data_IF_945622606932
#
_entry.id   IF_945622606932
#
_cell.length_a   1.000
_cell.length_b   1.000
_cell.length_c   1.000
_cell.angle_alpha   90.00
_cell.angle_beta   90.00
_cell.angle_gamma   90.00
#
_symmetry.space_group_name_H-M   'P 1'
#
loop_
_entity.id
_entity.type
_entity.pdbx_description
1 polymer ?
#
# COMPACT_ATOMS: atom_id res chain seq x y z
N UNK A 1 3.37 27.95 18.26
CA UNK A 1 2.91 27.15 17.00
C UNK A 1 2.02 26.16 17.06
N UNK A 2 0.69 27.10 16.35
CA UNK A 2 -0.45 26.24 16.70
C UNK A 2 -0.66 25.21 15.88
N UNK A 3 -1.12 23.98 16.97
CA UNK A 3 -1.15 22.43 16.28
C UNK A 3 -2.14 22.54 15.18
N UNK A 4 -1.84 22.39 13.89
CA UNK A 4 -3.17 22.31 13.10
C UNK A 4 -3.37 20.59 13.32
N UNK A 5 -4.86 20.70 13.07
CA UNK A 5 -5.75 20.03 13.71
C UNK A 5 -5.46 18.26 12.97
N UNK A 6 -6.18 17.18 14.49
CA UNK A 6 -6.17 15.93 13.98
C UNK A 6 -7.00 16.02 12.54
N UNK A 7 -6.83 14.90 11.21
CA UNK A 7 -7.49 14.59 10.49
C UNK A 7 -9.14 13.70 10.66
N UNK A 8 -10.09 15.13 10.48
CA UNK A 8 -11.44 14.58 10.79
C UNK A 8 -12.01 13.21 10.24
N UNK A 9 -12.94 12.30 10.30
CA UNK A 9 -13.50 11.78 9.63
C UNK A 9 -14.43 12.31 8.67
N UNK A 10 -14.57 11.36 7.69
CA UNK A 10 -15.37 12.25 7.09
C UNK A 10 -16.81 11.75 7.16
N UNK A 11 -17.98 12.61 7.39
CA UNK A 11 -19.81 11.84 7.60
C UNK A 11 -19.96 11.14 7.23
N UNK A 12 -21.18 10.24 7.33
CA UNK A 12 -21.75 8.79 6.83
C UNK A 12 -22.84 9.51 5.90
N UNK A 13 -22.59 9.09 4.73
CA UNK A 13 -23.52 8.99 3.90
C UNK A 13 -24.81 8.34 3.75
N UNK A 14 -25.73 8.66 3.27
CA UNK A 14 -27.21 7.77 3.16
C UNK A 14 -26.60 6.24 2.36
N UNK A 15 -27.17 5.58 2.94
CA UNK A 15 -26.28 4.21 2.45
C UNK A 15 -25.69 3.34 3.47
N UNK A 16 -24.56 4.25 4.26
CA UNK A 16 -23.77 3.63 4.97
C UNK A 16 -23.76 3.68 6.12
N UNK A 17 -23.25 1.50 5.94
CA UNK A 17 -23.73 0.87 7.53
C UNK A 17 -23.47 2.00 8.53
N UNK A 18 -24.29 1.91 9.67
CA UNK A 18 -24.25 2.37 10.95
C UNK A 18 -23.43 1.57 11.99
N UNK A 19 -23.60 -0.27 11.83
CA UNK A 19 -22.89 -1.00 12.39
C UNK A 19 -21.92 -2.22 11.40
N UNK A 20 -21.15 -3.01 11.80
CA UNK A 20 -20.42 -3.88 10.75
C UNK A 20 -20.03 -4.53 12.07
N UNK A 21 -20.27 -6.45 11.86
CA UNK A 21 -19.57 -6.51 13.25
C UNK A 21 -20.06 -6.55 14.14
N UNK A 22 -20.78 -6.17 14.54
CA UNK A 22 -20.93 -5.49 15.69
C UNK A 22 -20.02 -4.20 16.17
N UNK A 23 -19.65 -3.91 15.85
CA UNK A 23 -19.14 -2.32 15.81
C UNK A 23 -19.86 -1.06 15.15
N UNK A 24 -20.05 0.00 16.14
CA UNK A 24 -20.86 1.11 15.55
C UNK A 24 -19.61 1.79 14.72
N UNK A 25 -20.11 2.20 13.50
CA UNK A 25 -19.57 3.70 12.63
C UNK A 25 -19.37 4.53 13.33
N UNK A 26 -18.45 5.20 13.18
CA UNK A 26 -18.50 6.48 13.81
C UNK A 26 -18.28 7.30 12.29
N UNK A 27 -17.55 6.62 11.44
CA UNK A 27 -17.36 8.01 10.08
C UNK A 27 -16.71 7.16 8.93
N UNK A 28 -16.93 7.97 7.82
CA UNK A 28 -15.69 7.40 6.68
C UNK A 28 -14.49 7.87 7.19
N UNK A 29 -13.14 6.84 6.66
CA UNK A 29 -12.22 6.87 6.70
C UNK A 29 -11.37 7.59 5.24
N UNK A 30 -12.13 6.66 3.97
CA UNK A 30 -12.27 6.34 2.63
C UNK A 30 -13.12 5.73 1.80
N UNK A 31 -12.55 6.08 0.47
CA UNK A 31 -13.24 5.48 0.08
C UNK A 31 -12.78 4.85 -1.60
N UNK A 32 -12.60 3.85 -2.49
CA UNK A 32 -11.84 3.43 -3.60
C UNK A 32 -12.37 2.32 -4.37
N UNK A 33 -12.44 1.98 -5.29
CA UNK A 33 -13.08 0.82 -6.21
C UNK A 33 -13.87 -0.07 -5.58
N UNK A 34 -13.10 -0.89 -4.67
CA UNK A 34 -13.57 -1.89 -4.47
C UNK A 34 -14.48 -1.75 -3.29
N UNK A 35 -14.23 -0.67 -2.51
CA UNK A 35 -15.43 -0.64 -1.22
C UNK A 35 -15.00 0.62 -0.30
N UNK A 36 -15.55 1.21 0.53
CA UNK A 36 -15.69 2.00 1.94
C UNK A 36 -14.34 1.81 3.14
N UNK A 37 -13.83 2.42 3.61
CA UNK A 37 -13.17 2.14 4.75
C UNK A 37 -13.51 3.04 5.22
N UNK A 38 -14.32 2.66 6.77
CA UNK A 38 -15.09 3.13 7.85
C UNK A 38 -14.28 3.01 9.36
N UNK A 39 -14.17 4.19 9.79
CA UNK A 39 -13.71 4.06 11.08
C UNK A 39 -15.12 3.51 12.65
N UNK A 40 -14.62 2.71 13.28
CA UNK A 40 -15.69 2.38 13.91
C UNK A 40 -15.23 1.71 15.38
N UNK A 41 -16.60 2.05 16.33
CA UNK A 41 -15.68 1.75 17.82
C UNK A 41 -15.40 0.80 18.11
N UNK A 42 -14.31 0.09 19.17
CA UNK A 42 -13.32 -0.68 19.60
C UNK A 42 -13.80 -1.05 20.75
N UNK A 43 -14.60 -2.01 21.25
CA UNK A 43 -15.15 -2.25 22.30
C UNK A 43 -13.82 -2.46 23.77
N UNK A 44 -14.06 -2.04 24.53
CA UNK A 44 -12.60 -1.33 25.90
C UNK A 44 -11.40 -1.74 25.38
N UNK A 45 -11.17 -0.73 24.00
CA UNK A 45 -9.92 -0.13 23.92
C UNK A 45 -10.24 1.50 23.50
N UNK A 46 -9.84 2.12 23.47
CA UNK A 46 -9.72 3.49 23.61
C UNK A 46 -8.75 4.12 22.01
N UNK A 47 -9.75 3.94 20.98
CA UNK A 47 -9.35 4.22 19.78
C UNK A 47 -10.60 3.79 18.61
N UNK A 48 -9.86 3.79 17.26
CA UNK A 48 -10.91 3.38 16.72
C UNK A 48 -10.48 1.76 15.72
N UNK A 49 -11.37 0.94 14.96
CA UNK A 49 -11.01 0.27 14.38
C UNK A 49 -11.24 0.97 12.78
N UNK A 50 -10.68 0.15 11.72
CA UNK A 50 -10.86 0.13 10.20
C UNK A 50 -11.38 -0.62 9.83
N UNK A 51 -12.95 -0.62 9.22
CA UNK A 51 -13.62 -1.36 8.81
C UNK A 51 -13.99 -1.41 7.26
N UNK A 52 -13.60 -2.45 6.34
CA UNK A 52 -13.12 -2.18 5.10
C UNK A 52 -14.65 -2.84 4.89
N UNK A 53 -15.76 -2.49 4.09
CA UNK A 53 -16.85 -2.87 3.50
C UNK A 53 -17.02 -2.89 2.23
N UNK A 54 -16.87 -4.37 1.66
CA UNK A 54 -16.64 -4.05 -0.45
C UNK A 54 -17.87 -3.59 -0.81
N UNK A 55 -17.72 -2.99 -1.91
CA UNK A 55 -19.30 -1.97 -3.08
C UNK A 55 -20.15 -4.00 -3.37
N UNK A 56 -21.49 -3.11 -3.34
CA UNK A 56 -22.42 -4.15 -3.82
C UNK A 56 -21.88 -4.97 -5.22
N UNK A 57 -21.18 -4.25 -6.13
CA UNK A 57 -21.03 -4.32 -7.20
C UNK A 57 -19.86 -5.84 -7.26
N UNK A 58 -18.59 -5.55 -6.33
CA UNK A 58 -17.45 -6.55 -6.20
C UNK A 58 -18.21 -7.44 -5.95
N UNK A 59 -19.34 -7.28 -4.37
CA UNK A 59 -20.09 -7.81 -3.71
C UNK A 59 -20.74 -9.43 -4.40
N UNK A 60 -21.45 -8.92 -5.69
CA UNK A 60 -22.10 -9.51 -6.31
C UNK A 60 -21.29 -10.97 -7.43
N UNK A 61 -19.50 -10.45 -7.72
CA UNK A 61 -18.92 -11.46 -8.08
C UNK A 61 -18.12 -12.65 -7.48
N UNK A 62 -18.75 -13.81 -7.80
CA UNK A 62 -18.15 -14.47 -6.84
C UNK A 62 -16.83 -14.56 -6.75
N UNK A 63 -15.85 -14.68 -7.81
CA UNK A 63 -14.70 -14.54 -8.09
C UNK A 63 -13.85 -13.57 -7.24
N UNK A 64 -14.57 -12.54 -7.43
CA UNK A 64 -13.95 -11.43 -6.10
C UNK A 64 -14.48 -11.86 -4.90
N UNK A 65 -15.22 -12.32 -4.37
CA UNK A 65 -15.44 -13.15 -2.65
C UNK A 65 -14.66 -14.12 -2.76
N UNK A 66 -14.03 -14.89 -3.38
CA UNK A 66 -13.27 -16.30 -3.40
C UNK A 66 -11.56 -15.18 -3.07
N UNK A 67 -11.54 -14.47 -3.92
CA UNK A 67 -9.90 -13.54 -3.46
C UNK A 67 -10.05 -12.95 -2.29
N UNK A 68 -10.97 -12.11 -1.71
CA UNK A 68 -11.66 -11.38 -0.65
C UNK A 68 -11.14 -12.57 0.76
N UNK A 69 -12.02 -13.42 0.37
CA UNK A 69 -11.89 -14.68 1.79
C UNK A 69 -10.24 -15.42 1.69
N UNK A 70 -9.76 -15.69 0.64
CA UNK A 70 -8.40 -16.04 0.57
C UNK A 70 -7.24 -14.67 1.24
N UNK A 71 -7.89 -13.51 0.91
CA UNK A 71 -6.90 -12.41 1.61
C UNK A 71 -7.35 -11.99 2.76
N UNK A 72 -8.52 -12.33 3.55
CA UNK A 72 -8.91 -12.02 5.21
C UNK A 72 -7.68 -13.29 5.76
N UNK A 73 -8.20 -15.27 5.13
CA UNK A 73 -7.16 -15.66 5.78
C UNK A 73 -5.36 -15.15 5.92
N UNK A 74 -5.26 -15.12 4.67
CA UNK A 74 -4.05 -14.90 4.94
C UNK A 74 -3.09 -14.08 5.64
N UNK A 75 -4.40 -12.39 5.80
CA UNK A 75 -4.06 -11.39 6.77
C UNK A 75 -4.22 -12.06 7.91
N UNK A 76 -4.87 -12.73 8.15
CA UNK A 76 -5.11 -13.36 9.86
C UNK A 76 -3.56 -13.84 10.41
N UNK A 77 -2.91 -14.64 8.98
CA UNK A 77 -1.41 -14.55 9.61
C UNK A 77 -0.38 -14.36 9.75
N UNK A 78 -0.38 -12.79 9.35
CA UNK A 78 0.43 -11.84 9.51
C UNK A 78 0.73 -11.60 10.66
N UNK A 79 1.86 -11.43 11.27
CA UNK A 79 2.20 -10.73 12.78
C UNK A 79 3.81 -10.00 12.14
N UNK A 80 2.94 -8.27 12.22
CA UNK A 80 4.38 -7.84 11.85
C UNK A 80 4.01 -6.24 12.81
N UNK A 81 4.77 -5.81 13.11
CA UNK A 81 4.34 -4.56 14.32
C UNK A 81 4.50 -3.42 13.27
N UNK A 82 5.15 -3.83 11.84
CA UNK A 82 4.83 -2.83 10.81
C UNK A 82 3.77 -3.01 9.54
N UNK A 83 3.05 -4.26 10.11
CA UNK A 83 1.83 -4.17 9.35
C UNK A 83 0.29 -3.63 10.24
N UNK A 84 -0.48 -3.14 9.88
CA UNK A 84 -2.04 -3.34 10.56
C UNK A 84 -2.62 -4.32 10.64
N UNK A 85 -2.60 -4.54 12.02
CA UNK A 85 -3.46 -5.94 12.55
C UNK A 85 -4.61 -6.15 12.06
N UNK A 86 -4.66 -7.79 11.50
CA UNK A 86 -5.52 -8.06 11.16
C UNK A 86 -6.51 -8.39 12.47
N UNK A 87 -8.19 -7.87 12.66
CA UNK A 87 -8.91 -8.71 13.62
C UNK A 87 -9.89 -9.64 13.34
N UNK A 88 -10.86 -9.13 12.32
CA UNK A 88 -11.76 -10.11 12.17
C UNK A 88 -12.59 -9.76 10.52
N UNK A 89 -12.76 -10.89 10.04
CA UNK A 89 -13.83 -10.22 8.38
C UNK A 89 -14.93 -11.65 8.45
N UNK A 90 -15.84 -11.16 7.95
CA UNK A 90 -16.96 -11.52 7.46
C UNK A 90 -16.74 -11.72 5.90
N UNK A 91 -16.51 -12.76 5.44
CA UNK A 91 -16.52 -12.95 3.87
C UNK A 91 -17.54 -13.57 3.19
N UNK A 92 -18.83 -13.85 3.91
CA UNK A 92 -20.37 -14.65 3.42
C UNK A 92 -21.36 -13.42 3.90
N UNK A 93 -20.48 -12.75 4.55
CA UNK A 93 -21.66 -11.54 4.70
C UNK A 93 -22.47 -10.84 3.23
N UNK A 94 -23.70 -10.87 2.98
CA UNK A 94 -24.27 -9.80 1.96
C UNK A 94 -22.84 -8.93 0.95
N UNK A 95 -22.78 -7.77 2.26
CA UNK A 95 -21.41 -7.32 1.48
C UNK A 95 -19.57 -7.90 2.84
N UNK A 96 -19.20 -8.30 1.52
CA UNK A 96 -18.18 -8.84 2.52
C UNK A 96 -17.13 -7.62 3.51
N UNK A 97 -17.22 -7.76 4.59
CA UNK A 97 -16.04 -6.65 5.14
C UNK A 97 -15.07 -7.03 6.05
N UNK A 98 -14.06 -6.81 6.44
CA UNK A 98 -12.70 -6.91 7.11
C UNK A 98 -12.19 -6.07 8.12
N UNK A 99 -12.19 -6.28 9.31
CA UNK A 99 -11.59 -5.35 10.24
C UNK A 99 -10.29 -5.86 10.57
N UNK A 100 -9.19 -4.19 10.72
CA UNK A 100 -8.18 -4.33 10.97
C UNK A 100 -8.20 -3.19 12.21
N UNK A 101 -6.77 -3.47 12.78
CA UNK A 101 -6.35 -1.71 13.66
C UNK A 101 -6.50 -0.30 13.25
N UNK A 102 -6.74 0.16 13.62
CA UNK A 102 -6.97 2.06 12.95
C UNK A 102 -5.45 2.57 13.22
N UNK A 103 -5.43 2.45 12.42
CA UNK A 103 -3.80 3.39 12.21
C UNK A 103 -3.69 5.01 12.66
N UNK A 104 -3.19 5.25 13.69
CA UNK A 104 -3.84 6.74 13.79
C UNK A 104 -2.00 7.40 12.89
N UNK A 105 -2.35 8.39 12.23
CA UNK A 105 -0.68 9.32 11.51
C UNK A 105 -1.71 9.59 9.96
N UNK A 106 -0.39 10.25 9.40
CA UNK A 106 -0.67 10.80 7.69
C UNK A 106 0.12 9.70 7.09
N UNK A 107 -0.69 9.40 5.98
CA UNK A 107 0.10 8.45 4.94
C UNK A 107 1.33 9.19 4.62
N UNK A 108 2.16 8.40 3.90
CA UNK A 108 3.40 9.23 3.19
C UNK A 108 3.51 9.89 2.27
N UNK A 109 2.09 9.38 1.70
CA UNK A 109 2.10 10.02 0.23
C UNK A 109 1.76 12.42 0.89
N UNK A 110 0.61 12.16 1.99
CA UNK A 110 0.14 13.05 2.39
C UNK A 110 1.04 13.88 3.43
N UNK A 111 2.38 13.06 4.27
CA UNK A 111 3.26 13.58 4.47
C UNK A 111 4.16 14.56 3.87
N UNK A 112 4.64 13.91 3.21
CA UNK A 112 5.69 14.44 1.80
C UNK A 112 4.94 15.71 1.06
N UNK A 113 4.10 15.20 0.60
CA UNK A 113 3.38 16.52 -0.13
C UNK A 113 3.46 17.84 0.74
N UNK A 114 3.01 17.67 1.80
CA UNK A 114 2.64 18.60 2.68
C UNK A 114 4.03 19.33 3.77
N UNK A 115 5.07 17.77 4.12
CA UNK A 115 6.22 18.53 4.74
C UNK A 115 7.50 18.44 4.19
N UNK A 116 7.19 17.78 2.50
CA UNK A 116 8.49 17.76 1.96
C UNK A 116 9.19 15.83 2.31
N UNK A 117 10.53 16.10 1.58
CA UNK A 117 11.26 14.59 1.47
C UNK A 117 11.72 14.22 3.28
N UNK A 118 11.40 12.85 3.25
CA UNK A 118 12.47 12.31 4.72
C UNK A 118 13.65 12.47 4.73
N UNK A 119 14.40 12.39 5.78
CA UNK A 119 16.13 12.19 5.04
C UNK A 119 16.04 11.84 6.47
N UNK A 120 17.56 11.24 6.76
CA UNK A 120 18.58 11.00 7.46
C UNK A 120 17.74 9.79 8.07
N UNK A 121 18.00 9.61 9.63
CA UNK A 121 17.10 8.49 10.10
C UNK A 121 16.27 7.99 9.76
N UNK A 122 14.84 9.11 9.53
CA UNK A 122 13.61 8.65 9.35
C UNK A 122 13.23 8.22 7.72
N UNK A 123 14.07 8.63 6.78
CA UNK A 123 14.09 8.03 5.56
C UNK A 123 14.53 6.16 5.82
N UNK A 124 15.43 6.16 6.81
CA UNK A 124 16.19 4.61 6.73
C UNK A 124 15.19 3.93 8.04
N UNK A 125 14.68 4.41 9.26
CA UNK A 125 13.33 4.05 9.64
C UNK A 125 12.27 3.67 8.33
N UNK A 126 11.94 4.11 7.56
CA UNK A 126 10.83 4.41 6.75
C UNK A 126 11.24 2.56 5.73
N UNK A 127 12.28 3.10 5.79
CA UNK A 127 12.73 1.95 4.38
C UNK A 127 13.19 0.26 4.88
N UNK A 128 13.41 0.70 6.14
CA UNK A 128 13.81 -0.54 7.23
C UNK A 128 12.19 -1.14 7.69
N UNK A 129 11.66 -0.58 8.34
CA UNK A 129 10.20 -0.77 8.95
C UNK A 129 9.16 -0.97 7.62
N UNK A 130 9.29 -0.70 6.30
CA UNK A 130 8.62 -1.09 5.37
C UNK A 130 8.78 -2.39 4.65
N UNK A 131 10.52 -2.85 4.83
CA UNK A 131 10.79 -4.29 4.32
C UNK A 131 10.54 -5.24 5.49
N UNK A 132 10.56 -4.47 6.87
CA UNK A 132 10.10 -5.50 7.54
C UNK A 132 8.96 -6.05 7.32
N UNK A 133 7.77 -5.03 7.55
CA UNK A 133 6.56 -5.25 6.58
C UNK A 133 6.74 -6.35 5.45
N UNK A 134 6.82 -5.71 4.32
CA UNK A 134 7.31 -7.23 3.20
C UNK A 134 7.32 -8.86 4.18
N UNK A 135 8.71 -8.42 4.14
CA UNK A 135 9.19 -9.84 5.16
C UNK A 135 8.27 -10.66 6.03
N UNK A 136 7.82 -10.14 6.38
CA UNK A 136 6.48 -10.56 7.29
C UNK A 136 5.04 -11.52 6.33
N UNK A 137 4.47 -10.64 5.65
CA UNK A 137 4.07 -10.89 4.51
C UNK A 137 4.08 -11.71 3.53
N UNK A 138 5.39 -11.54 3.38
CA UNK A 138 6.09 -12.96 1.82
C UNK A 138 6.25 -14.33 2.51
N UNK A 139 6.70 -14.19 4.22
CA UNK A 139 6.90 -15.21 5.14
C UNK A 139 5.22 -16.45 5.23
N UNK A 140 4.49 -15.19 5.08
CA UNK A 140 3.22 -15.47 5.30
C UNK A 140 2.54 -16.22 3.83
N UNK A 141 3.14 -16.19 2.86
CA UNK A 141 3.10 -16.71 1.25
C UNK A 141 1.83 -15.34 0.53
N UNK A 142 1.82 -14.18 1.11
CA UNK A 142 0.97 -13.60 0.21
C UNK A 142 2.23 -12.43 0.05
N UNK A 143 1.23 -11.74 -1.51
CA UNK A 143 2.25 -10.39 -2.08
C UNK A 143 1.32 -9.51 -1.86
N UNK A 144 1.62 -8.53 -2.08
CA UNK A 144 0.75 -7.24 -1.22
C UNK A 144 0.64 -6.14 -2.03
N UNK A 145 1.11 -6.25 -3.46
CA UNK A 145 0.52 -5.85 -4.91
C UNK A 145 -0.04 -4.61 -5.09
N UNK A 146 -0.37 -4.01 -3.90
CA UNK A 146 -0.28 -2.25 -4.18
C UNK A 146 0.45 -1.50 -2.86
N UNK A 147 1.79 -1.87 -3.23
CA UNK A 147 2.71 -0.89 -2.28
C UNK A 147 2.90 0.19 -2.78
N UNK A 148 2.33 1.37 -2.07
CA UNK A 148 2.40 2.52 -2.55
C UNK A 148 2.43 3.91 -1.10
N UNK A 149 2.83 5.03 -1.39
CA UNK A 149 2.64 6.08 -0.72
C UNK A 149 1.35 6.62 0.05
N UNK A 150 0.49 6.33 -0.50
CA UNK A 150 -0.71 6.34 0.14
C UNK A 150 -1.10 5.25 0.97
N UNK A 151 -0.50 4.04 0.61
CA UNK A 151 -0.87 2.91 1.70
C UNK A 151 0.12 2.50 2.68
N UNK A 152 1.38 3.79 3.30
CA UNK A 152 1.99 3.69 4.19
C UNK A 152 1.22 4.61 5.21
N UNK A 153 1.40 4.47 6.27
CA UNK A 153 1.05 5.46 7.33
C UNK A 153 2.36 5.50 8.32
N UNK A 154 2.32 6.74 8.57
CA UNK A 154 3.55 7.00 9.35
C UNK A 154 3.12 7.22 11.04
N UNK A 155 2.98 6.03 11.60
CA UNK A 155 2.51 6.02 12.83
C UNK A 155 3.18 6.05 14.02
N UNK A 156 3.45 6.69 15.32
CA UNK A 156 3.90 7.08 16.40
C UNK A 156 4.98 5.73 16.09
N UNK A 157 4.74 4.78 16.09
CA UNK A 157 6.01 3.80 16.33
C UNK A 157 6.44 3.06 15.07
N UNK A 158 6.44 4.35 13.77
CA UNK A 158 7.36 3.29 12.85
C UNK A 158 6.02 3.55 11.27
N UNK A 159 6.66 3.16 10.27
CA UNK A 159 5.63 2.85 8.91
C UNK A 159 4.75 1.92 9.59
N UNK A 160 3.63 2.06 9.12
CA UNK A 160 2.76 0.77 9.05
C UNK A 160 2.13 0.19 7.69
N UNK A 161 2.28 -0.41 7.18
CA UNK A 161 1.71 -1.00 5.76
C UNK A 161 0.06 -1.10 6.13
N UNK A 162 -0.98 -0.77 5.31
CA UNK A 162 -2.61 -0.46 5.10
C UNK A 162 -2.37 -1.76 4.21
N UNK A 163 -3.93 -1.91 4.34
CA UNK A 163 -4.63 -2.59 2.79
C UNK A 163 -3.67 -3.17 1.69
N UNK A 164 -4.12 -4.80 1.75
CA UNK A 164 -2.89 -5.32 0.95
C UNK A 164 -4.12 -5.39 -0.49
N UNK A 165 -3.40 -5.11 -1.61
CA UNK A 165 -4.22 -5.30 -2.95
C UNK A 165 -4.48 -6.60 -3.49
N UNK A 166 -4.70 -7.57 -2.94
CA UNK A 166 -5.10 -8.83 -3.01
C UNK A 166 -6.66 -9.07 -3.88
N UNK A 167 -7.16 -8.21 -4.31
CA UNK A 167 -8.12 -8.14 -4.46
C UNK A 167 -8.25 -7.26 -6.04
N UNK A 168 -7.15 -7.19 -6.63
CA UNK A 168 -6.76 -7.00 -7.65
C UNK A 168 -6.48 -8.01 -8.78
N UNK A 169 -7.72 -8.03 -10.37
CA UNK A 169 -7.69 -8.95 -10.79
C UNK A 169 -6.64 -8.94 -11.58
N UNK A 170 -5.59 -10.13 -11.02
CA UNK A 170 -4.55 -10.43 -12.16
C UNK A 170 -4.94 -11.99 -12.28
N UNK A 171 -5.01 -12.47 -13.45
CA UNK A 171 -5.28 -14.01 -13.85
C UNK A 171 -4.59 -14.48 -12.78
N UNK A 172 -5.79 -15.73 -12.95
CA UNK A 172 -5.06 -16.97 -11.79
C UNK A 172 -3.86 -17.64 -12.16
N UNK A 173 -2.70 -17.65 -11.42
CA UNK A 173 -1.58 -17.77 -11.34
C UNK A 173 -1.93 -19.64 -11.50
N UNK A 174 -2.10 -20.39 -12.56
CA UNK A 174 -2.16 -21.94 -12.58
C UNK A 174 -0.62 -22.04 -12.50
N UNK A 175 -0.17 -22.80 -11.15
CA UNK A 175 1.20 -22.91 -10.82
C UNK A 175 1.75 -23.87 -11.93
N UNK A 176 1.29 -24.33 -12.65
CA UNK A 176 1.92 -25.43 -13.58
C UNK A 176 2.35 -24.34 -14.76
N UNK A 177 1.46 -23.17 -14.74
CA UNK A 177 2.16 -22.12 -16.02
C UNK A 177 3.53 -21.86 -15.51
N UNK A 178 3.71 -21.53 -14.01
CA UNK A 178 5.21 -21.28 -14.37
C UNK A 178 6.08 -21.63 -13.91
N UNK A 179 6.39 -23.01 -13.96
CA UNK A 179 7.37 -23.89 -14.27
C UNK A 179 7.73 -23.64 -15.96
N UNK A 180 6.63 -23.34 -16.60
CA UNK A 180 7.02 -23.64 -18.23
C UNK A 180 7.64 -22.43 -18.67
N UNK A 181 6.82 -20.73 -17.83
CA UNK A 181 7.45 -19.31 -17.75
C UNK A 181 9.11 -19.66 -17.35
N UNK A 182 9.37 -19.78 -16.05
CA UNK A 182 10.62 -19.98 -15.88
C UNK A 182 11.53 -20.84 -16.31
N UNK A 183 10.99 -22.07 -17.60
CA UNK A 183 12.00 -22.45 -18.35
C UNK A 183 11.75 -21.56 -19.63
N UNK A 184 11.15 -20.87 -19.86
CA UNK A 184 11.03 -20.05 -21.33
C UNK A 184 11.97 -18.99 -20.81
N UNK A 185 12.05 -18.47 -20.13
CA UNK A 185 12.92 -16.88 -19.47
C UNK A 185 14.27 -17.71 -19.07
N UNK A 186 14.55 -18.68 -18.87
CA UNK A 186 16.05 -19.13 -19.04
C UNK A 186 16.26 -19.39 -20.42
N UNK A 187 15.49 -19.27 -21.31
CA UNK A 187 15.57 -19.87 -22.70
C UNK A 187 15.74 -18.29 -23.37
N UNK A 188 14.64 -17.34 -22.68
CA UNK A 188 14.60 -16.21 -23.34
C UNK A 188 15.65 -14.98 -22.96
N UNK A 189 16.59 -15.50 -21.89
CA UNK A 189 18.05 -14.56 -21.68
C UNK A 189 19.05 -14.43 -23.09
N UNK A 190 18.65 -15.32 -23.58
CA UNK A 190 20.04 -15.27 -25.21
C UNK A 190 19.26 -14.27 -25.72
N UNK A 191 17.76 -14.02 -26.14
CA UNK A 191 16.94 -13.45 -27.48
C UNK A 191 17.09 -11.70 -26.83
N UNK A 192 17.57 -10.94 -28.22
CA UNK A 192 17.52 -9.28 -27.61
C UNK A 192 16.02 -8.75 -27.23
N UNK A 193 16.00 -8.22 -26.38
CA UNK A 193 14.55 -7.17 -26.03
C UNK A 193 14.01 -7.06 -26.95
N UNK A 194 12.43 -7.34 -26.96
CA UNK A 194 11.57 -6.73 -28.22
C UNK A 194 11.90 -5.10 -28.10
N UNK A 195 12.36 -4.57 -29.59
CA UNK A 195 12.31 -3.66 -29.99
C UNK A 195 11.25 -2.80 -29.26
N UNK A 196 11.69 -1.10 -29.07
CA UNK A 196 10.98 -0.03 -28.72
C UNK A 196 9.35 -0.06 -28.75
N UNK A 197 9.02 -0.75 -29.99
CA UNK A 197 7.97 -0.03 -30.76
C UNK A 197 7.32 -1.42 -30.96
N UNK A 198 7.19 -2.12 -29.45
CA UNK A 198 5.99 -3.00 -29.13
C UNK A 198 5.47 -2.52 -27.41
N UNK A 199 5.05 -1.41 -27.85
CA UNK A 199 4.54 -0.78 -26.64
C UNK A 199 3.16 -1.63 -26.31
N UNK A 200 2.70 -1.64 -25.19
CA UNK A 200 1.29 -2.16 -25.12
C UNK A 200 -0.51 -1.30 -25.56
N UNK A 201 -0.63 -2.26 -26.54
CA UNK A 201 -1.91 -2.03 -27.02
C UNK A 201 -2.65 -1.32 -26.41
N UNK A 202 -3.48 -0.64 -26.98
CA UNK A 202 -5.11 -0.23 -26.63
C UNK A 202 -5.69 -0.50 -25.09
N UNK A 203 -5.57 -1.89 -25.56
CA UNK A 203 -6.31 -3.01 -24.69
C UNK A 203 -5.52 -2.84 -23.12
N UNK A 204 -3.99 -2.76 -23.15
CA UNK A 204 -3.01 -2.72 -21.77
C UNK A 204 -3.72 -1.04 -21.15
N UNK A 205 -4.05 0.21 -22.03
CA UNK A 205 -4.39 1.15 -21.25
C UNK A 205 -5.78 1.30 -20.36
N UNK A 206 -6.76 0.50 -21.29
CA UNK A 206 -8.01 0.34 -20.21
C UNK A 206 -7.97 -0.53 -19.07
N UNK A 207 -7.22 -1.72 -19.28
CA UNK A 207 -6.83 -2.84 -17.88
C UNK A 207 -5.84 -1.84 -17.16
N UNK A 208 -4.78 -1.34 -17.02
CA UNK A 208 -3.94 -0.49 -16.35
C UNK A 208 -4.90 0.49 -15.11
N UNK A 209 -6.26 0.81 -15.86
CA UNK A 209 -6.95 1.63 -14.77
C UNK A 209 -7.47 0.53 -13.86
N UNK A 210 -7.66 -0.70 -13.94
CA UNK A 210 -7.90 -1.97 -13.13
C UNK A 210 -6.49 -2.59 -12.35
N UNK A 211 -5.38 -2.40 -12.70
CA UNK A 211 -4.42 -2.63 -11.73
C UNK A 211 -3.27 -1.94 -10.94
N UNK A 212 -4.34 -0.72 -10.79
CA UNK A 212 -3.22 -0.08 -10.14
C UNK A 212 -2.76 1.81 -10.63
N UNK A 213 -2.54 2.59 -9.43
CA UNK A 213 -1.83 3.39 -9.67
C UNK A 213 -0.98 3.75 -10.72
N UNK A 214 -0.90 4.24 -11.87
CA UNK A 214 0.24 4.74 -12.91
C UNK A 214 1.60 4.92 -12.03
N UNK A 215 2.99 4.66 -12.53
CA UNK A 215 3.78 4.79 -11.86
C UNK A 215 4.11 3.68 -10.38
N UNK A 216 3.09 2.97 -10.10
CA UNK A 216 3.08 2.35 -8.91
C UNK A 216 2.73 1.14 -9.61
N UNK A 217 3.17 0.86 -10.67
CA UNK A 217 3.07 -0.52 -10.95
C UNK A 217 4.01 -1.19 -11.45
N UNK A 218 4.74 -2.21 -11.12
CA UNK A 218 6.01 -2.90 -11.54
C UNK A 218 6.16 -3.67 -13.01
N UNK A 219 7.35 -3.58 -13.14
CA UNK A 219 7.73 -4.10 -15.01
C UNK A 219 6.79 -5.24 -15.29
N UNK A 220 6.87 -6.29 -14.45
CA UNK A 220 6.60 -7.49 -14.75
C UNK A 220 4.57 -6.96 -15.10
N UNK A 221 4.34 -6.60 -14.19
CA UNK A 221 2.97 -6.35 -14.03
C UNK A 221 2.27 -5.34 -15.48
N UNK A 222 3.38 -4.04 -15.80
CA UNK A 222 2.92 -3.67 -17.41
C UNK A 222 3.05 -5.29 -18.70
N UNK A 223 4.07 -5.89 -17.88
CA UNK A 223 4.35 -6.89 -19.14
C UNK A 223 3.44 -7.66 -19.12
N UNK A 224 2.48 -8.03 -18.16
CA UNK A 224 0.92 -8.83 -17.75
C UNK A 224 2.10 -10.33 -17.87
N UNK A 225 3.07 -9.73 -16.96
CA UNK A 225 3.73 -11.31 -16.37
C UNK A 225 3.30 -11.97 -14.81
N UNK A 226 3.48 -13.16 -14.43
CA UNK A 226 3.28 -13.58 -12.76
C UNK A 226 3.83 -12.25 -11.90
N UNK A 227 2.71 -11.52 -11.37
CA UNK A 227 3.05 -10.74 -10.15
C UNK A 227 3.72 -11.75 -8.78
N UNK A 228 4.75 -11.71 -8.55
CA UNK A 228 5.39 -12.29 -7.58
C UNK A 228 5.79 -11.69 -6.38
N UNK A 229 6.31 -12.01 -4.95
CA UNK A 229 6.89 -11.04 -4.23
C UNK A 229 7.67 -10.05 -4.38
N UNK A 230 8.54 -10.46 -5.49
CA UNK A 230 9.44 -9.40 -6.55
C UNK A 230 8.60 -7.86 -6.78
N UNK A 231 7.43 -7.71 -7.08
CA UNK A 231 6.96 -7.17 -7.74
C UNK A 231 6.74 -6.27 -6.26
N UNK A 232 6.18 -6.43 -5.24
CA UNK A 232 6.50 -5.41 -4.05
C UNK A 232 7.63 -4.70 -3.37
N UNK A 233 9.26 -6.10 -3.84
CA UNK A 233 10.03 -5.32 -3.55
C UNK A 233 10.52 -4.26 -4.81
N UNK A 234 9.92 -4.56 -6.24
CA UNK A 234 10.17 -3.42 -6.95
C UNK A 234 9.43 -1.66 -6.39
N UNK A 235 8.43 -2.43 -5.83
CA UNK A 235 7.34 -1.14 -5.40
C UNK A 235 7.64 -0.37 -3.95
N UNK A 236 8.88 -1.20 -2.66
CA UNK A 236 9.34 -1.09 -1.98
C UNK A 236 10.36 -0.21 -1.96
N UNK A 237 11.53 -0.11 -3.56
CA UNK A 237 12.11 0.48 -4.09
C UNK A 237 11.76 2.07 -4.10
N UNK A 238 10.71 2.24 -5.31
CA UNK A 238 10.02 2.84 -5.73
C UNK A 238 9.01 4.10 -4.83
N UNK A 239 8.44 3.20 -3.80
CA UNK A 239 8.54 3.94 -1.99
C UNK A 239 9.49 4.68 -1.72
N UNK A 240 10.58 3.95 -1.26
CA UNK A 240 12.09 4.68 -0.72
C UNK A 240 12.35 6.05 -1.67
N UNK A 241 12.50 6.11 -2.83
CA UNK A 241 13.02 6.82 -3.67
C UNK A 241 11.71 8.19 -3.55
N UNK A 242 10.50 8.06 -3.72
CA UNK A 242 9.66 8.54 -3.50
C UNK A 242 9.56 9.70 -2.45
N UNK A 243 10.00 8.99 -1.46
CA UNK A 243 10.25 9.46 0.09
C UNK A 243 11.38 10.56 0.17
N UNK A 244 11.91 10.23 -0.34
CA UNK A 244 13.70 10.92 -0.29
C UNK A 244 14.19 11.90 -1.44
N UNK A 245 12.80 11.70 -2.49
CA UNK A 245 12.95 13.03 -3.38
C UNK A 245 11.90 13.63 -3.27
N UNK A 246 10.75 13.44 -2.82
CA UNK A 246 9.11 14.13 -2.77
C UNK A 246 9.05 14.13 -4.11
N UNK A 247 8.92 13.07 -5.17
CA UNK A 247 8.26 13.11 -6.68
C UNK A 247 8.44 11.55 -6.95
N UNK A 248 7.61 11.58 -7.84
CA UNK A 248 7.43 10.06 -8.45
C UNK A 248 8.39 9.94 -9.27
N UNK A 249 9.45 8.72 -8.77
CA UNK A 249 10.65 8.19 -9.73
C UNK A 249 10.61 8.61 -10.85
N UNK A 250 9.42 8.22 -11.66
CA UNK A 250 9.48 8.20 -13.04
C UNK A 250 8.45 9.19 -13.47
N UNK A 251 8.60 10.24 -12.87
CA UNK A 251 7.69 12.12 -13.24
C UNK A 251 6.28 11.61 -13.41
N UNK A 252 5.65 12.23 -13.90
CA UNK A 252 4.29 11.90 -14.31
C UNK A 252 4.30 12.05 -15.82
N UNK A 253 3.45 10.89 -16.40
CA UNK A 253 3.35 10.93 -17.60
C UNK A 253 1.81 10.23 -17.87
N UNK A 254 0.99 10.04 -18.64
CA UNK A 254 0.13 8.95 -19.50
C UNK A 254 0.48 7.94 -19.16
N UNK A 255 -0.45 6.62 -19.37
CA UNK A 255 -0.52 5.28 -19.08
C UNK A 255 0.65 4.88 -19.71
N UNK A 256 0.54 5.07 -21.28
CA UNK A 256 1.60 4.30 -22.64
C UNK A 256 3.42 4.70 -22.09
N UNK A 257 3.65 6.00 -21.44
CA UNK A 257 4.43 7.05 -21.28
C UNK A 257 5.13 5.99 -20.47
N UNK A 258 4.24 6.37 -19.22
CA UNK A 258 4.15 5.72 -17.81
C UNK A 258 5.27 4.09 -17.62
N UNK A 259 4.13 3.53 -18.72
CA UNK A 259 4.68 1.64 -18.65
C UNK A 259 6.08 1.77 -19.27
N UNK A 260 6.50 2.95 -20.37
CA UNK A 260 7.67 2.49 -21.00
C UNK A 260 8.60 2.92 -20.16
N UNK A 261 8.17 4.31 -19.13
CA UNK A 261 9.30 4.78 -17.62
C UNK A 261 9.90 4.10 -17.26
N UNK A 262 8.67 3.28 -16.39
CA UNK A 262 9.11 2.12 -15.67
C UNK A 262 9.48 0.66 -16.21
N UNK A 263 9.19 0.49 -17.25
CA UNK A 263 9.83 -0.53 -18.14
C UNK A 263 11.42 -1.06 -18.72
N UNK A 264 11.58 0.70 -18.96
CA UNK A 264 12.82 0.84 -19.69
C UNK A 264 14.16 1.76 -19.51
N UNK A 265 13.71 3.06 -18.40
CA UNK A 265 14.26 3.81 -17.89
C UNK A 265 14.94 4.13 -16.42
N UNK A 266 15.53 4.38 -16.23
CA UNK A 266 16.13 4.67 -14.98
C UNK A 266 15.23 5.35 -13.75
N UNK A 267 14.95 4.96 -12.93
CA UNK A 267 14.06 5.94 -11.81
C UNK A 267 15.09 6.97 -11.73
N UNK A 268 14.38 8.14 -11.19
CA UNK A 268 14.82 9.05 -10.21
C UNK A 268 15.23 9.11 -8.95
N UNK A 269 15.96 8.77 -8.49
CA UNK A 269 17.00 8.46 -7.08
C UNK A 269 17.77 9.69 -6.60
N UNK A 270 17.42 10.88 -6.51
CA UNK A 270 18.04 11.63 -6.04
C UNK A 270 17.79 12.14 -5.17
N UNK A 271 18.96 12.43 -3.90
CA UNK A 271 18.77 13.11 -2.19
C UNK A 271 18.66 11.74 -1.65
N UNK A 272 18.96 9.95 -2.21
CA UNK A 272 19.59 8.88 -1.67
C UNK A 272 20.61 8.99 -1.11
N UNK A 273 21.37 8.39 -0.02
CA UNK A 273 21.99 8.15 1.02
C UNK A 273 22.99 7.22 0.05
N UNK A 274 24.29 6.92 -0.32
CA UNK A 274 24.50 5.99 -1.24
C UNK A 274 24.41 4.74 -0.63
N UNK A 275 24.56 4.25 0.12
CA UNK A 275 24.08 3.11 1.05
C UNK A 275 22.32 2.68 0.85
N UNK A 276 22.03 3.65 1.28
CA UNK A 276 20.17 3.42 0.72
C UNK A 276 20.23 3.34 -0.98
N UNK A 277 20.85 4.11 -1.77
CA UNK A 277 20.84 3.91 -3.03
C UNK A 277 20.90 2.96 -3.89
N UNK A 278 21.81 2.51 -3.16
CA UNK A 278 22.55 1.00 -4.04
C UNK A 278 20.79 -0.41 -3.65
N UNK A 279 20.67 -0.11 -2.28
CA UNK A 279 19.60 -0.76 -1.98
C UNK A 279 18.37 -0.77 -2.88
N UNK A 280 17.69 0.33 -2.87
CA UNK A 280 16.68 0.98 -3.97
C UNK A 280 17.10 0.17 -5.81
N UNK A 281 18.43 0.81 -5.92
CA UNK A 281 18.69 0.36 -7.38
C UNK A 281 18.17 -1.07 -7.49
N UNK A 282 18.91 -1.93 -6.73
CA UNK A 282 18.87 -2.94 -6.86
C UNK A 282 17.22 -3.51 -6.73
N UNK A 283 16.42 -3.17 -5.50
CA UNK A 283 15.11 -3.49 -5.54
C UNK A 283 14.25 -2.93 -6.89
N UNK A 284 14.38 -2.00 -7.54
CA UNK A 284 14.20 -1.52 -8.87
C UNK A 284 14.58 -2.07 -10.40
N UNK A 285 15.39 -3.21 -9.85
CA UNK A 285 16.02 -3.60 -11.01
C UNK A 285 15.11 -4.09 -12.01
N UNK A 286 14.65 -4.06 -13.61
CA UNK A 286 13.98 -4.37 -14.02
C UNK A 286 13.29 -5.86 -14.40
N UNK A 287 14.56 -6.91 -14.60
CA UNK A 287 14.45 -8.53 -14.14
C UNK A 287 13.65 -8.61 -12.86
N UNK A 288 12.77 -9.13 -12.24
CA UNK A 288 12.54 -9.98 -11.16
C UNK A 288 13.96 -10.35 -10.46
N UNK A 289 14.08 -11.28 -11.23
CA UNK A 289 15.01 -11.92 -10.71
C UNK A 289 16.46 -11.50 -10.41
N UNK A 290 16.59 -10.42 -10.43
CA UNK A 290 17.98 -10.09 -9.73
C UNK A 290 17.29 -8.91 -8.91
N UNK A 291 16.29 -8.69 -8.23
CA UNK A 291 15.72 -8.27 -7.10
C UNK A 291 15.95 -9.44 -5.77
N UNK A 292 16.78 -8.63 -5.12
CA UNK A 292 16.65 -9.22 -3.42
C UNK A 292 15.38 -9.70 -3.19
N UNK A 293 15.47 -10.65 -1.99
CA UNK A 293 14.54 -10.89 -1.22
C UNK A 293 14.25 -10.04 -0.18
N UNK A 294 12.43 -9.61 0.60
CA UNK A 294 12.10 -9.06 1.45
C UNK A 294 13.16 -9.02 2.83
N UNK A 295 13.62 -10.18 2.42
CA UNK A 295 14.28 -10.89 4.03
C UNK A 295 15.96 -10.17 3.86
N UNK A 296 16.24 -10.31 2.80
CA UNK A 296 17.95 -9.83 2.73
C UNK A 296 17.84 -8.10 2.57
N UNK A 297 16.44 -7.30 1.83
CA UNK A 297 16.44 -5.96 1.84
C UNK A 297 16.28 -5.19 3.70
N UNK A 298 15.60 -6.06 3.94
CA UNK A 298 15.75 -6.05 5.44
C UNK A 298 16.53 -6.23 6.45
N UNK A 299 17.64 -6.86 6.17
CA UNK A 299 19.29 -6.85 6.64
C UNK A 299 19.48 -6.11 6.24
N UNK A 300 20.09 -5.64 4.97
CA UNK A 300 21.04 -4.60 4.15
C UNK A 300 20.72 -3.18 4.78
N UNK A 301 19.24 -3.38 5.24
CA UNK A 301 19.11 -1.58 5.91
C UNK A 301 19.20 -1.76 7.02
N UNK A 302 19.23 -3.06 8.31
CA UNK A 302 20.04 -2.89 9.38
C UNK A 302 20.97 -2.41 9.36
N UNK A 303 22.17 -3.06 8.47
CA UNK A 303 23.25 -3.15 8.45
C UNK A 303 23.97 -1.60 7.94
N UNK A 304 23.15 -0.87 7.36
CA UNK A 304 22.92 0.72 7.22
C UNK A 304 22.91 1.59 8.87
N UNK A 305 22.64 0.75 9.77
CA UNK A 305 22.23 1.07 10.49
C UNK A 305 23.32 0.25 12.03
N UNK A 306 24.21 -0.20 11.30
CA UNK A 306 25.09 -1.13 12.93
C UNK A 306 24.72 -2.15 12.54
N UNK A 307 23.97 -2.55 12.46
CA UNK A 307 22.80 -4.33 12.36
C UNK A 307 21.86 -4.71 13.82
N UNK A 308 21.74 -3.27 14.01
CA UNK A 308 20.64 -3.36 15.27
C UNK A 308 19.05 -3.79 14.97
N UNK A 309 18.17 -4.67 15.29
CA UNK A 309 17.26 -4.86 15.33
C UNK A 309 16.39 -3.71 15.27
N UNK A 310 15.47 -3.86 14.38
CA UNK A 310 14.53 -3.11 13.11
C UNK A 310 13.87 -2.40 14.42
N UNK A 311 12.88 -2.65 15.48
CA UNK A 311 12.92 -2.11 16.66
C UNK A 311 13.63 -1.19 16.95
N UNK A 312 14.95 -0.90 17.30
CA UNK A 312 16.20 -0.26 17.97
C UNK A 312 16.26 0.88 16.98
N UNK A 313 16.45 0.44 15.41
CA UNK A 313 15.89 1.89 14.63
C UNK A 313 15.33 1.96 14.58
N UNK A 314 14.42 2.17 14.57
CA UNK A 314 12.80 2.85 14.64
C UNK A 314 12.89 3.69 15.90
N UNK A 315 12.60 2.73 17.12
CA UNK A 315 12.96 3.81 18.53
C UNK A 315 13.91 4.68 18.14
N UNK A 316 15.52 4.96 17.38
CA UNK A 316 16.68 5.65 17.54
C UNK A 316 16.20 7.28 16.60
N UNK A 317 15.59 6.24 15.33
CA UNK A 317 15.35 7.42 14.09
C UNK A 317 14.01 7.83 13.97
N UNK A 318 13.01 7.20 14.62
CA UNK A 318 11.56 7.51 14.24
C UNK A 318 10.89 8.39 15.07
N UNK A 319 11.65 9.83 15.11
CA UNK A 319 10.88 10.92 16.20
C UNK A 319 10.53 12.19 15.93
N UNK A 320 9.45 12.09 14.52
CA UNK A 320 8.89 13.28 14.64
C UNK A 320 7.56 13.09 14.23
N UNK A 321 6.94 12.19 13.61
CA UNK A 321 6.01 11.68 13.77
C UNK A 321 4.39 12.61 14.80
N UNK A 322 3.80 13.66 14.79
CA UNK A 322 3.10 14.32 15.56
C UNK A 322 1.48 13.42 15.35
N UNK A 323 0.89 11.93 16.02
CA UNK A 323 -0.09 11.25 15.47
C UNK A 323 -1.37 11.73 16.67
N UNK A 324 -2.25 12.34 16.00
CA UNK A 324 -3.34 12.47 16.62
C UNK A 324 -4.51 11.69 16.47
N UNK A 325 -5.66 11.09 17.20
CA UNK A 325 -6.64 10.29 16.81
C UNK A 325 -7.47 11.33 15.83
N UNK A 326 -8.09 10.60 14.49
CA UNK A 326 -8.73 11.36 14.10
C UNK A 326 -9.90 11.98 15.20
N UNK A 327 -10.69 13.46 15.10
CA UNK A 327 -11.54 13.76 15.52
C UNK A 327 -13.34 13.41 14.63
N UNK A 328 -13.89 12.77 15.45
CA UNK A 328 -15.73 13.14 15.06
C UNK A 328 -16.37 13.75 13.78
N UNK A 329 -16.83 13.48 13.22
CA UNK A 329 -17.50 14.08 12.27
C UNK A 329 -18.40 15.41 12.83
N UNK A 330 -17.99 16.38 12.78
CA UNK A 330 -19.21 17.49 12.99
C UNK A 330 -20.50 16.88 13.31
N UNK A 331 -21.36 17.31 13.75
CA UNK A 331 -22.60 16.93 13.34
C UNK A 331 -22.97 18.26 12.84
N UNK A 332 -23.68 18.22 11.71
CA UNK A 332 -24.60 19.41 10.76
C UNK A 332 -25.32 19.62 11.99
N UNK A 333 -25.36 20.99 12.17
CA UNK A 333 -26.12 22.15 13.15
C UNK A 333 -27.38 21.92 12.65
N UNK A 334 -28.30 21.76 12.89
CA UNK A 334 -29.94 22.20 12.81
C UNK A 334 -29.97 23.38 13.41
N UNK A 335 -29.74 24.61 12.47
CA UNK A 335 -29.79 26.22 12.09
C UNK A 335 -30.91 26.01 11.28
N UNK A 336 -32.04 25.71 11.19
CA UNK A 336 -32.97 26.63 10.16
C UNK A 336 -34.41 26.30 10.76
N UNK A 337 -34.11 27.58 11.75
CA UNK A 337 -35.87 27.84 12.67
C UNK A 337 -35.91 28.99 12.88
N UNK A 338 -36.23 29.74 11.28
CA UNK A 338 -36.53 31.09 11.52
C UNK A 338 -37.77 31.42 12.60
N UNK A 339 -37.72 32.00 13.10
CA UNK A 339 -38.66 32.89 13.75
C UNK A 339 -39.00 34.28 13.11
N UNK A 340 -39.95 34.69 12.37
CA UNK A 340 -40.43 35.44 11.65
C UNK A 340 -41.47 35.94 13.82
N UNK A 341 -41.09 37.43 13.78
CA UNK A 341 -41.54 37.93 14.55
C UNK A 341 -42.65 39.26 14.26
N UNK A 342 -44.29 39.37 14.49
CA UNK A 342 -44.84 39.70 13.98
C UNK A 342 -45.17 41.00 13.97
#
# INVERSE_FOLDING_TARGET
MKARGARRLAPLEPGDPREVGGHRVRGRIGSGGMGTVYAADSPGVHGYLAVKVVHAEQAADPRFRERFALEARLLSRVNSPSVARFVRADVRAERPWMITEYVPGPTLRYHVERHGRLRGGMLLGLAAGTAEALRAIHAAGVVHRDLKPSNVVLSASGPKLLDFGIAHPLEDPDPTKWIRLRRMRRAYRDLRLPSPETLPDERVAAQVDKLGTPGWISPEQYRREPTTQKADVFLWGTTVAFAAAAHDPFGRAGIKEMARRVMFEEPDLDHLPPGLERLVLAAMAKDPDERPEAAELLRSCLDLDGGAPVRRVLERNWTEVAVRPPLPPRKRGLFGGGQSRP
#
